data_IF_311205790250
#
_entry.id   IF_311205790250
#
_cell.length_a   1.000
_cell.length_b   1.000
_cell.length_c   1.000
_cell.angle_alpha   90.00
_cell.angle_beta   90.00
_cell.angle_gamma   90.00
#
_symmetry.space_group_name_H-M   'P 1'
#
loop_
_entity.id
_entity.type
_entity.pdbx_description
1 polymer ?
#
# COMPACT_ATOMS: atom_id res chain seq x y z
N UNK A 1 -4.35 -29.54 0.13
CA UNK A 1 -4.85 -28.27 0.16
C UNK A 1 -3.26 -27.71 0.15
N UNK A 2 -3.00 -27.06 -0.96
CA UNK A 2 -2.24 -25.50 -0.54
C UNK A 2 -2.42 -24.84 -2.23
N UNK A 3 -3.48 -23.98 -1.96
CA UNK A 3 -3.42 -23.05 -3.43
C UNK A 3 -1.95 -22.50 -3.64
N UNK A 4 -1.80 -22.30 -5.15
CA UNK A 4 -0.16 -21.69 -5.41
C UNK A 4 -0.12 -20.75 -7.02
N UNK A 5 -0.94 -19.82 -6.59
CA UNK A 5 -0.32 -18.67 -7.44
C UNK A 5 -0.62 -18.47 -9.12
N UNK A 6 -1.69 -17.41 -9.41
CA UNK A 6 -2.11 -16.53 -10.54
C UNK A 6 -1.02 -16.29 -11.60
N UNK A 7 -0.88 -17.29 -12.39
CA UNK A 7 0.36 -17.11 -13.23
C UNK A 7 -0.11 -17.37 -14.59
N UNK A 8 -0.40 -16.78 -15.64
CA UNK A 8 -0.32 -17.09 -16.91
C UNK A 8 0.07 -18.26 -17.61
N UNK A 9 -0.90 -19.58 -17.06
CA UNK A 9 -0.62 -20.33 -17.94
C UNK A 9 -1.62 -20.75 -18.39
N UNK A 10 -1.92 -20.25 -19.97
CA UNK A 10 -2.69 -21.14 -21.19
C UNK A 10 -1.37 -21.98 -21.62
N UNK A 11 -1.64 -23.34 -20.34
CA UNK A 11 -0.68 -24.60 -20.69
C UNK A 11 -1.47 -25.20 -21.18
N UNK A 12 -2.14 -25.32 -22.33
CA UNK A 12 -3.34 -26.30 -22.64
C UNK A 12 -2.55 -27.70 -23.03
N UNK A 13 -3.43 -28.90 -23.13
CA UNK A 13 -3.08 -30.22 -23.21
C UNK A 13 -2.09 -30.87 -23.80
N UNK A 14 -1.43 -29.99 -24.75
CA UNK A 14 -0.80 -30.26 -25.72
C UNK A 14 1.13 -29.86 -25.50
N UNK A 15 0.80 -28.92 -24.56
CA UNK A 15 1.98 -28.54 -23.98
C UNK A 15 3.17 -27.25 -24.31
N UNK A 16 3.01 -27.02 -26.03
CA UNK A 16 3.56 -25.64 -26.54
C UNK A 16 2.72 -24.76 -27.39
N UNK A 17 2.14 -24.22 -26.63
CA UNK A 17 1.71 -22.81 -27.73
C UNK A 17 2.40 -21.89 -27.95
N UNK A 18 3.45 -21.91 -29.04
CA UNK A 18 4.50 -20.86 -29.85
C UNK A 18 3.97 -20.38 -30.92
N UNK A 19 3.01 -20.74 -31.56
CA UNK A 19 2.45 -20.86 -33.56
C UNK A 19 1.79 -19.68 -33.48
N UNK A 20 1.40 -18.62 -33.79
CA UNK A 20 0.45 -17.78 -34.27
C UNK A 20 0.32 -18.22 -35.79
N UNK A 21 -1.36 -18.26 -36.36
CA UNK A 21 -1.44 -18.67 -37.62
C UNK A 21 -2.65 -17.23 -38.02
N UNK A 22 -1.81 -17.16 -39.10
CA UNK A 22 -3.01 -15.91 -39.78
C UNK A 22 -4.25 -16.82 -40.86
N UNK A 23 -5.69 -16.29 -40.38
CA UNK A 23 -6.52 -16.70 -40.98
C UNK A 23 -6.83 -16.49 -42.77
N UNK A 24 -7.03 -17.21 -43.47
CA UNK A 24 -7.24 -16.80 -44.53
C UNK A 24 -8.61 -17.20 -45.55
N UNK A 25 -9.40 -17.41 -44.76
CA UNK A 25 -10.98 -17.39 -45.01
C UNK A 25 -11.42 -16.30 -45.34
N UNK A 26 -12.27 -15.96 -46.42
CA UNK A 26 -12.55 -14.14 -46.71
C UNK A 26 -13.68 -13.89 -45.71
N UNK A 27 -13.95 -14.66 -44.59
CA UNK A 27 -15.18 -14.03 -43.80
C UNK A 27 -13.60 -13.22 -42.44
N UNK A 28 -12.56 -14.11 -42.28
CA UNK A 28 -12.13 -13.81 -41.66
C UNK A 28 -10.12 -13.30 -41.51
N UNK A 29 -10.18 -13.09 -42.85
CA UNK A 29 -8.77 -12.79 -43.85
C UNK A 29 -7.99 -11.82 -42.68
N UNK A 30 -6.54 -12.08 -42.34
CA UNK A 30 -5.88 -11.52 -42.11
C UNK A 30 -5.73 -11.58 -40.47
N UNK A 31 -6.77 -12.06 -39.47
CA UNK A 31 -7.17 -12.53 -38.51
C UNK A 31 -5.96 -13.16 -37.94
N UNK A 32 -5.39 -12.99 -36.77
CA UNK A 32 -4.60 -13.97 -36.31
C UNK A 32 -4.83 -15.08 -34.75
N UNK A 33 -4.94 -16.80 -34.84
CA UNK A 33 -5.17 -17.39 -34.12
C UNK A 33 -4.24 -18.38 -33.69
N UNK A 34 -4.46 -19.56 -32.60
CA UNK A 34 -3.48 -20.54 -31.57
C UNK A 34 -4.40 -21.28 -32.23
N UNK A 35 -3.59 -22.73 -32.50
CA UNK A 35 -4.22 -23.83 -32.65
C UNK A 35 -3.16 -24.87 -31.69
N UNK A 36 -3.18 -26.04 -32.04
CA UNK A 36 -2.56 -26.97 -31.67
C UNK A 36 -1.61 -27.52 -32.95
N UNK A 37 -0.54 -27.63 -32.90
CA UNK A 37 0.56 -28.43 -34.04
C UNK A 37 0.25 -29.66 -33.81
N UNK A 38 -0.30 -30.41 -33.38
CA UNK A 38 -0.12 -32.41 -32.56
C UNK A 38 -0.58 -32.34 -34.43
N UNK A 39 -0.63 -33.48 -35.08
CA UNK A 39 -1.13 -34.29 -36.76
C UNK A 39 -2.80 -34.01 -35.91
N UNK A 40 -3.79 -34.35 -36.98
CA UNK A 40 -5.08 -34.56 -36.78
C UNK A 40 -5.30 -35.15 -35.77
N UNK A 41 -5.09 -36.80 -35.61
CA UNK A 41 -4.89 -37.63 -34.93
C UNK A 41 -5.09 -38.18 -33.63
N UNK A 42 -4.01 -36.66 -33.23
CA UNK A 42 -3.28 -36.58 -32.21
C UNK A 42 -3.47 -35.22 -31.33
N UNK A 43 -4.18 -34.22 -32.30
CA UNK A 43 -4.65 -32.74 -32.07
C UNK A 43 -5.38 -32.69 -30.90
N UNK A 44 -6.20 -31.26 -29.90
CA UNK A 44 -7.30 -32.25 -28.74
C UNK A 44 -8.00 -30.94 -29.31
N UNK A 45 -8.09 -29.95 -30.84
CA UNK A 45 -8.79 -29.84 -31.75
C UNK A 45 -9.34 -27.87 -30.96
N UNK A 46 -7.98 -27.67 -30.17
CA UNK A 46 -7.48 -26.53 -29.34
C UNK A 46 -7.78 -25.18 -30.52
N UNK A 47 -8.20 -24.37 -30.20
CA UNK A 47 -8.55 -22.72 -31.27
C UNK A 47 -8.89 -21.88 -30.81
N UNK A 48 -8.02 -20.65 -30.58
CA UNK A 48 -8.61 -19.13 -30.09
C UNK A 48 -7.94 -18.05 -30.69
N UNK A 49 -8.98 -17.52 -30.55
CA UNK A 49 -8.65 -15.67 -31.57
C UNK A 49 -7.50 -14.92 -30.85
N UNK A 50 -6.40 -14.63 -31.32
CA UNK A 50 -5.41 -14.07 -30.35
C UNK A 50 -6.34 -12.59 -29.93
N UNK A 51 -6.95 -11.95 -31.19
CA UNK A 51 -7.75 -10.25 -30.71
C UNK A 51 -8.70 -10.49 -29.48
N UNK A 52 -9.31 -11.75 -29.32
CA UNK A 52 -10.25 -11.92 -28.10
C UNK A 52 -9.58 -12.19 -26.58
N UNK A 53 -7.81 -12.49 -26.85
CA UNK A 53 -7.90 -13.11 -25.67
C UNK A 53 -7.11 -11.62 -25.16
N UNK A 54 -6.58 -10.80 -25.84
CA UNK A 54 -5.91 -9.46 -25.68
C UNK A 54 -7.02 -8.64 -24.98
N UNK A 55 -8.26 -8.58 -25.91
CA UNK A 55 -9.74 -7.76 -24.89
C UNK A 55 -10.14 -8.46 -23.46
N UNK A 56 -10.36 -9.63 -23.27
CA UNK A 56 -10.67 -10.15 -22.43
C UNK A 56 -9.61 -10.14 -21.05
N UNK A 57 -8.00 -10.24 -21.14
CA UNK A 57 -7.14 -9.56 -20.44
C UNK A 57 -7.47 -8.09 -19.95
N UNK A 58 -7.41 -7.26 -20.51
CA UNK A 58 -6.85 -5.60 -20.76
C UNK A 58 -8.62 -5.07 -20.00
N UNK A 59 -10.20 -5.62 -20.07
CA UNK A 59 -11.23 -5.84 -19.49
C UNK A 59 -10.75 -6.34 -18.02
N UNK A 60 -10.73 -7.23 -18.08
CA UNK A 60 -9.96 -8.17 -16.49
C UNK A 60 -9.30 -7.14 -15.74
N UNK A 61 -8.08 -6.81 -16.13
CA UNK A 61 -7.31 -6.03 -16.13
C UNK A 61 -7.62 -4.88 -15.52
N UNK A 62 -8.47 -3.99 -16.13
CA UNK A 62 -8.87 -2.68 -15.73
C UNK A 62 -9.97 -2.48 -15.03
N UNK A 63 -10.76 -4.03 -14.89
CA UNK A 63 -12.06 -3.98 -13.52
C UNK A 63 -11.42 -4.23 -12.53
N UNK A 64 -10.13 -5.02 -12.55
CA UNK A 64 -9.17 -4.87 -11.65
C UNK A 64 -8.67 -3.74 -10.94
N UNK A 65 -7.81 -3.33 -11.84
CA UNK A 65 -7.19 -1.97 -11.37
C UNK A 65 -8.35 -1.07 -10.73
N UNK A 66 -9.42 -0.57 -11.54
CA UNK A 66 -10.58 0.15 -10.79
C UNK A 66 -10.94 -0.36 -9.07
N UNK A 67 -11.70 -1.63 -9.09
CA UNK A 67 -11.61 -1.92 -8.11
C UNK A 67 -10.57 -1.77 -6.69
N UNK A 68 -9.22 -1.84 -7.26
CA UNK A 68 -8.10 -1.73 -6.12
C UNK A 68 -7.86 -0.12 -5.62
N UNK A 69 -8.07 1.02 -7.00
CA UNK A 69 -8.09 2.15 -6.64
C UNK A 69 -8.99 2.81 -5.86
N UNK A 70 -10.39 2.38 -6.08
CA UNK A 70 -11.29 2.74 -5.06
C UNK A 70 -10.85 2.40 -3.32
N UNK A 71 -10.56 0.87 -3.06
CA UNK A 71 -10.40 0.48 -2.04
C UNK A 71 -8.57 1.39 -1.78
N UNK A 72 -8.22 1.48 -2.51
CA UNK A 72 -6.38 2.89 -2.01
C UNK A 72 -7.32 3.94 -1.52
N UNK A 73 -8.68 4.83 -2.96
CA UNK A 73 -9.36 5.77 -1.84
C UNK A 73 -9.57 5.71 -0.87
N UNK A 74 -10.65 4.86 -0.61
CA UNK A 74 -10.88 5.07 0.81
C UNK A 74 -10.25 4.78 2.37
N UNK A 75 -8.93 4.19 2.01
CA UNK A 75 -7.88 3.67 3.07
C UNK A 75 -7.07 4.97 3.25
N UNK A 76 -7.26 5.75 2.03
CA UNK A 76 -6.45 7.32 2.17
C UNK A 76 -7.51 7.90 3.09
N UNK A 77 -8.70 8.07 2.53
CA UNK A 77 -9.81 9.00 3.05
C UNK A 77 -9.89 8.92 4.69
N UNK A 78 -9.77 7.28 5.11
CA UNK A 78 -9.30 7.09 6.11
C UNK A 78 -8.46 7.67 7.07
N UNK A 79 -7.30 7.33 6.45
CA UNK A 79 -5.65 7.69 6.84
C UNK A 79 -5.97 9.47 7.29
N UNK A 80 -6.46 10.21 6.60
CA UNK A 80 -6.10 11.49 7.05
C UNK A 80 -6.95 12.06 7.82
N UNK A 81 -8.64 10.99 8.16
CA UNK A 81 -9.36 11.22 9.03
C UNK A 81 -8.76 11.10 10.64
N UNK A 82 -8.09 9.99 10.93
CA UNK A 82 -7.27 9.59 12.14
C UNK A 82 -5.55 10.64 12.23
N UNK A 83 -5.05 11.27 10.87
CA UNK A 83 -4.29 12.43 11.28
C UNK A 83 -4.90 13.32 11.88
N UNK A 84 -6.07 13.95 11.08
CA UNK A 84 -6.62 14.93 11.71
C UNK A 84 -6.47 14.89 13.78
N UNK A 85 -7.25 13.94 13.84
CA UNK A 85 -7.31 13.19 15.08
C UNK A 85 -6.22 13.09 16.00
N UNK A 86 -5.13 12.96 15.42
CA UNK A 86 -3.96 12.70 16.31
C UNK A 86 -3.19 14.19 15.91
N UNK A 87 -3.37 14.73 15.15
CA UNK A 87 -3.00 16.56 15.51
C UNK A 87 -3.69 17.34 16.25
N UNK A 88 -4.80 17.41 16.51
CA UNK A 88 -5.24 17.85 17.51
C UNK A 88 -5.25 17.21 19.41
N UNK A 89 -4.37 15.87 19.31
CA UNK A 89 -4.72 15.36 20.64
C UNK A 89 -3.07 15.71 20.66
N UNK A 90 -1.90 16.28 19.70
CA UNK A 90 -0.72 16.70 19.89
C UNK A 90 -0.32 17.53 20.22
N UNK A 91 -1.57 19.12 19.63
CA UNK A 91 -1.89 20.02 19.73
C UNK A 91 -2.10 19.87 21.46
N UNK A 92 -3.21 19.73 21.47
CA UNK A 92 -3.50 19.78 23.00
C UNK A 92 -2.74 19.44 24.11
N UNK A 93 -2.29 18.44 24.07
CA UNK A 93 -0.73 17.62 24.62
C UNK A 93 0.58 18.93 24.95
N UNK A 94 0.77 19.44 23.52
CA UNK A 94 1.77 20.51 23.47
C UNK A 94 0.99 21.44 24.54
N UNK A 95 -0.23 22.08 24.56
CA UNK A 95 -0.16 23.12 25.36
C UNK A 95 -0.01 23.08 27.24
N UNK A 96 -1.01 21.42 26.99
CA UNK A 96 -0.39 20.95 28.63
C UNK A 96 0.98 21.21 29.39
N UNK A 97 1.85 20.69 27.98
CA UNK A 97 3.54 20.45 28.50
C UNK A 97 3.92 22.04 28.61
N UNK A 98 3.81 22.89 27.83
CA UNK A 98 4.22 24.27 28.16
C UNK A 98 3.45 25.22 29.09
N UNK A 99 2.45 24.50 29.74
CA UNK A 99 1.78 24.98 31.22
C UNK A 99 2.41 24.14 32.46
N UNK A 100 2.83 23.02 32.02
CA UNK A 100 3.71 22.14 32.92
C UNK A 100 5.09 22.82 33.17
N UNK A 101 5.87 23.07 32.00
CA UNK A 101 7.42 23.57 32.10
C UNK A 101 7.10 24.83 32.73
N UNK A 102 6.38 25.63 32.35
CA UNK A 102 5.95 27.25 33.07
C UNK A 102 5.74 26.98 35.18
N UNK A 103 5.24 25.76 35.25
CA UNK A 103 4.96 25.59 37.17
C UNK A 103 6.56 25.19 37.42
N UNK A 104 7.15 24.01 36.39
CA UNK A 104 8.29 23.52 36.97
C UNK A 104 9.90 24.35 36.92
N UNK A 105 9.39 25.73 36.17
CA UNK A 105 10.33 26.46 36.10
C UNK A 105 10.56 27.46 37.28
N UNK A 106 8.92 27.94 37.72
CA UNK A 106 8.23 28.58 38.74
C UNK A 106 8.93 28.37 39.83
N UNK A 107 8.69 26.30 40.27
CA UNK A 107 9.22 25.90 41.40
C UNK A 107 10.64 25.70 41.60
N UNK A 108 11.22 25.62 40.33
CA UNK A 108 12.72 25.44 40.32
C UNK A 108 13.34 26.93 41.16
N UNK A 109 12.86 27.77 40.45
CA UNK A 109 13.21 29.33 41.00
C UNK A 109 13.09 29.68 42.26
N UNK A 110 11.91 28.99 42.76
CA UNK A 110 11.85 28.90 44.25
C UNK A 110 12.78 28.68 44.96
N UNK A 111 13.22 27.18 44.44
CA UNK A 111 14.08 26.33 45.27
C UNK A 111 15.37 27.02 45.29
N UNK A 112 15.88 27.70 44.04
CA UNK A 112 17.29 28.21 43.92
C UNK A 112 17.11 29.18 45.22
N UNK A 113 16.03 29.92 44.89
CA UNK A 113 15.95 31.67 46.25
C UNK A 113 16.65 30.71 47.53
N UNK A 114 15.09 29.42 47.78
CA UNK A 114 15.88 29.46 48.96
C UNK A 114 17.09 28.35 49.13
N UNK A 115 17.71 27.71 48.88
CA UNK A 115 18.70 27.58 48.57
C UNK A 115 19.84 28.86 48.52
N UNK A 116 19.68 29.68 47.98
CA UNK A 116 20.86 31.06 48.25
C UNK A 116 20.19 31.21 49.71
N UNK A 117 19.43 31.82 50.13
CA UNK A 117 18.84 31.95 51.31
C UNK A 117 19.49 30.88 52.33
N UNK A 118 19.71 30.09 52.46
CA UNK A 118 19.70 29.19 53.30
C UNK A 118 21.58 28.75 53.53
N UNK A 119 22.42 28.73 52.33
CA UNK A 119 23.71 28.63 52.31
C UNK A 119 24.15 30.45 52.48
N UNK A 120 23.58 31.31 52.57
CA UNK A 120 23.99 32.40 52.46
C UNK A 120 23.45 32.33 54.97
N UNK A 121 22.59 32.33 55.21
CA UNK A 121 22.44 31.99 56.35
C UNK A 121 23.61 31.09 57.48
N UNK A 122 24.01 29.74 56.77
CA UNK A 122 24.69 29.11 57.40
C UNK A 122 26.43 29.81 57.17
N UNK A 123 26.37 30.17 56.05
CA UNK A 123 27.77 31.09 55.86
C UNK A 123 27.94 31.81 56.91
N UNK A 124 26.96 33.23 57.41
CA UNK A 124 26.79 33.94 58.37
C UNK A 124 26.85 33.25 59.81
N UNK A 125 26.33 32.31 59.98
CA UNK A 125 26.25 31.80 61.16
C UNK A 125 27.79 31.44 61.24
N UNK A 126 28.45 30.86 60.40
CA UNK A 126 30.57 30.35 60.99
C UNK A 126 31.19 31.61 60.55
N UNK A 127 30.78 32.77 60.84
CA UNK A 127 32.11 33.80 61.13
C UNK A 127 31.65 34.12 62.26
N UNK A 128 30.89 33.61 62.78
CA UNK A 128 30.82 34.72 64.28
C UNK A 128 31.70 33.44 65.23
#
# INVERSE_FOLDING_TARGET
MSQGSCSSQIRYRCGIITNHFTSTTPLNSGRRFYKCLKPKNCSYGYFEWEDEISLNSDLVTTKVLTSSWEAIKIDRDKLKEELIAMEALHQAEAIKVIKLEEKVLKTRMMLMVSWALFVGFVAASMIK
#
